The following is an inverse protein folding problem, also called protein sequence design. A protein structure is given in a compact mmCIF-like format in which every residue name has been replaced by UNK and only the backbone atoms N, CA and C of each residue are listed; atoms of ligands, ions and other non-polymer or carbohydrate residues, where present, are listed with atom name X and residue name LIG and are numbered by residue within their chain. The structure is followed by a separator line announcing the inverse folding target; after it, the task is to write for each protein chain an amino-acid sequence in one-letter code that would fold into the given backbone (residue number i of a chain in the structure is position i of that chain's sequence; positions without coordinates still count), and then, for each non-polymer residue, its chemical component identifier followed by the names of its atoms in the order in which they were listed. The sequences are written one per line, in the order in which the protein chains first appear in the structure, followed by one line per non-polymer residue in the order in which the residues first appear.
data_IF_706935564617
#
_entry.id   IF_706935564617
#
_cell.length_a   1.000
_cell.length_b   1.000
_cell.length_c   1.000
_cell.angle_alpha   90.00
_cell.angle_beta   90.00
_cell.angle_gamma   90.00
#
_symmetry.space_group_name_H-M   'P 1'
#
loop_
_entity.id
_entity.type
_entity.pdbx_description
1 polymer ?
#
# COMPACT_ATOMS: atom_id res chain seq x y z
N UNK A 1 -26.67 -23.62 -34.78
CA UNK A 1 -25.40 -23.83 -33.81
C UNK A 1 -24.63 -22.29 -33.32
N UNK A 2 -24.35 -22.24 -31.57
CA UNK A 2 -23.90 -21.95 -30.86
C UNK A 2 -23.63 -20.07 -31.55
N UNK A 3 -24.27 -18.85 -30.67
CA UNK A 3 -24.51 -17.91 -30.38
C UNK A 3 -22.55 -17.22 -30.31
N UNK A 4 -22.25 -16.38 -30.97
CA UNK A 4 -20.92 -15.73 -30.53
C UNK A 4 -20.61 -15.71 -29.30
N UNK A 5 -19.39 -16.18 -28.95
CA UNK A 5 -19.04 -16.39 -27.49
C UNK A 5 -19.01 -15.27 -27.55
N UNK A 6 -19.62 -14.71 -25.91
CA UNK A 6 -19.52 -13.28 -25.03
C UNK A 6 -17.98 -12.88 -24.98
N UNK A 7 -17.44 -12.16 -25.38
CA UNK A 7 -16.60 -11.65 -24.48
C UNK A 7 -16.91 -11.30 -23.12
N UNK A 8 -16.52 -12.10 -22.13
CA UNK A 8 -16.69 -12.18 -20.62
C UNK A 8 -15.52 -11.22 -20.41
N UNK A 9 -15.71 -9.70 -20.44
CA UNK A 9 -15.24 -8.20 -20.19
C UNK A 9 -14.87 -8.34 -18.72
N UNK A 10 -13.53 -8.52 -18.34
CA UNK A 10 -13.35 -8.18 -16.71
C UNK A 10 -13.43 -6.86 -16.57
N UNK A 11 -14.99 -7.04 -15.57
CA UNK A 11 -15.48 -5.60 -14.76
C UNK A 11 -14.51 -5.15 -13.95
N UNK A 12 -13.74 -6.42 -13.13
CA UNK A 12 -12.63 -5.96 -11.90
C UNK A 12 -11.14 -5.89 -12.63
N UNK A 13 -10.75 -4.87 -12.23
CA UNK A 13 -8.93 -5.19 -12.27
C UNK A 13 -8.42 -3.99 -12.30
N UNK A 14 -8.80 -2.72 -11.28
CA UNK A 14 -8.13 -1.88 -10.99
C UNK A 14 -7.93 -1.88 -9.66
N UNK A 15 -6.88 -1.65 -9.09
CA UNK A 15 -5.90 -1.46 -7.87
C UNK A 15 -5.61 -0.26 -7.85
N UNK A 16 -5.10 0.03 -6.71
CA UNK A 16 -4.04 1.47 -6.26
C UNK A 16 -2.70 1.12 -5.91
N UNK A 17 -1.82 1.86 -6.53
CA UNK A 17 -0.42 1.61 -5.86
C UNK A 17 -0.08 1.02 -4.36
N UNK A 18 0.53 0.60 -4.48
CA UNK A 18 1.09 0.60 -2.87
C UNK A 18 1.36 1.41 -2.13
N UNK A 19 1.40 2.14 -1.01
CA UNK A 19 1.79 2.82 -0.29
C UNK A 19 3.16 3.08 0.21
N UNK A 20 3.26 1.43 0.69
CA UNK A 20 4.59 1.46 1.33
C UNK A 20 5.17 2.14 2.23
N UNK A 21 3.59 1.71 3.20
CA UNK A 21 3.37 1.95 5.00
C UNK A 21 4.45 1.17 5.67
N UNK A 22 4.65 1.69 6.91
CA UNK A 22 5.39 0.84 7.68
C UNK A 22 6.56 1.40 8.61
N UNK A 23 7.27 1.18 9.44
CA UNK A 23 8.27 1.30 10.17
C UNK A 23 9.33 1.90 9.12
N UNK A 24 10.10 2.54 9.39
CA UNK A 24 11.55 3.12 8.62
C UNK A 24 12.50 2.84 9.40
N UNK A 25 12.58 3.18 10.43
CA UNK A 25 13.52 3.11 11.23
C UNK A 25 13.20 2.23 12.78
N UNK A 26 14.01 1.01 13.29
CA UNK A 26 13.57 0.66 14.18
C UNK A 26 14.80 0.90 15.54
N UNK A 27 14.27 0.19 16.25
CA UNK A 27 14.92 0.65 18.23
C UNK A 27 16.50 0.45 17.84
N UNK A 28 17.17 1.23 18.31
CA UNK A 28 18.47 1.15 18.04
C UNK A 28 19.57 1.61 17.17
N UNK A 29 18.68 1.97 15.66
CA UNK A 29 19.30 2.57 14.72
C UNK A 29 19.54 3.84 15.30
N UNK A 30 20.53 4.97 14.80
CA UNK A 30 20.87 6.35 14.81
C UNK A 30 20.01 6.66 13.72
N UNK A 31 19.37 8.06 14.19
CA UNK A 31 18.53 8.89 12.90
C UNK A 31 18.85 10.10 13.25
N UNK A 32 18.96 10.79 11.96
CA UNK A 32 19.00 12.58 11.80
C UNK A 32 18.03 13.06 12.52
N UNK A 33 17.98 14.45 12.97
CA UNK A 33 16.64 14.84 13.20
C UNK A 33 16.14 15.41 11.82
N UNK A 34 14.76 15.07 11.67
CA UNK A 34 13.37 15.46 10.26
C UNK A 34 13.45 13.77 10.33
N UNK A 35 14.37 12.91 10.03
CA UNK A 35 13.90 11.37 9.28
C UNK A 35 12.59 10.58 9.69
N UNK A 36 12.13 10.09 8.93
CA UNK A 36 10.68 9.39 9.38
C UNK A 36 11.08 7.98 9.82
N UNK A 37 10.30 8.14 10.74
CA UNK A 37 10.31 6.45 11.84
C UNK A 37 9.29 5.65 11.53
N UNK A 38 8.42 6.06 11.28
CA UNK A 38 6.88 5.67 10.79
C UNK A 38 6.35 6.18 9.79
N UNK A 39 5.58 5.33 8.71
CA UNK A 39 4.88 5.43 7.90
C UNK A 39 3.45 5.15 8.19
N UNK A 40 2.29 5.94 8.59
CA UNK A 40 0.85 4.73 8.74
C UNK A 40 -0.24 5.50 8.42
N UNK A 41 -1.12 4.94 8.23
CA UNK A 41 -2.60 5.39 8.14
C UNK A 41 -3.09 5.37 9.82
N UNK A 42 -3.40 6.47 10.23
CA UNK A 42 -4.13 6.57 11.63
C UNK A 42 -2.75 6.38 12.56
N UNK A 43 -3.37 6.72 13.75
CA UNK A 43 -2.52 6.56 14.47
C UNK A 43 -2.31 5.48 15.52
N UNK A 44 -1.01 4.74 14.73
CA UNK A 44 -0.80 3.26 15.75
C UNK A 44 0.39 3.22 16.41
N UNK A 45 1.20 4.10 16.08
CA UNK A 45 1.96 4.98 16.73
C UNK A 45 1.78 6.31 17.09
N UNK A 46 1.72 6.30 18.27
CA UNK A 46 1.61 8.00 18.98
C UNK A 46 2.97 8.94 18.92
N UNK A 47 3.13 10.02 18.57
CA UNK A 47 3.97 11.06 18.25
C UNK A 47 4.74 11.10 19.72
#
# INVERSE_FOLDING_TARGET
MAHKKGASSTRNGRDSNAQYLGVKRFGGQVVSAGEIIVRQRGTHFHP
#
